data_IF_578615725831
#
_entry.id   IF_578615725831
#
_cell.length_a   1.000
_cell.length_b   1.000
_cell.length_c   1.000
_cell.angle_alpha   90.00
_cell.angle_beta   90.00
_cell.angle_gamma   90.00
#
_symmetry.space_group_name_H-M   'P 1'
#
loop_
_entity.id
_entity.type
_entity.pdbx_description
1 polymer ?
2 non-polymer ?
3 non-polymer ?
4 non-polymer ?
5 water ?
#
# COMPACT_ATOMS: atom_id res chain seq x y z
N UNK A 39 -6.81 23.80 -5.16
CA UNK A 39 -7.88 23.42 -6.15
C UNK A 39 -8.45 22.05 -5.72
N UNK A 40 -8.49 21.04 -6.61
CA UNK A 40 -8.86 19.63 -6.26
C UNK A 40 -7.58 18.82 -5.96
N UNK A 41 -7.59 18.04 -4.88
CA UNK A 41 -6.42 17.23 -4.47
C UNK A 41 -6.28 16.02 -5.40
N UNK A 42 -5.09 15.85 -5.99
CA UNK A 42 -4.72 14.64 -6.77
C UNK A 42 -4.34 13.53 -5.77
N UNK A 43 -4.92 12.36 -5.99
CA UNK A 43 -4.71 11.16 -5.15
C UNK A 43 -3.89 10.16 -5.96
N UNK A 44 -2.70 9.85 -5.45
CA UNK A 44 -1.72 8.93 -6.05
C UNK A 44 -1.35 7.88 -5.02
N UNK A 45 -1.53 6.62 -5.39
CA UNK A 45 -1.15 5.49 -4.54
C UNK A 45 0.27 5.12 -4.91
N UNK A 46 1.12 4.88 -3.92
CA UNK A 46 2.45 4.25 -4.08
C UNK A 46 2.31 2.74 -3.75
N UNK A 47 2.52 1.89 -4.75
CA UNK A 47 2.31 0.42 -4.62
C UNK A 47 3.66 -0.28 -4.80
N UNK A 48 3.79 -1.45 -4.19
CA UNK A 48 4.98 -2.28 -4.39
C UNK A 48 5.09 -3.34 -3.33
N UNK A 49 5.99 -4.31 -3.55
CA UNK A 49 6.17 -5.43 -2.61
C UNK A 49 6.68 -4.92 -1.27
N UNK A 50 6.63 -5.79 -0.27
CA UNK A 50 7.23 -5.55 1.06
C UNK A 50 8.68 -5.14 0.88
N UNK A 51 9.08 -4.04 1.55
CA UNK A 51 10.46 -3.51 1.58
C UNK A 51 10.95 -3.11 0.18
N UNK A 52 10.07 -2.88 -0.79
CA UNK A 52 10.50 -2.30 -2.08
C UNK A 52 11.12 -0.89 -1.87
N UNK A 53 10.76 -0.17 -0.80
CA UNK A 53 11.22 1.22 -0.54
C UNK A 53 10.12 2.28 -0.61
N UNK A 54 8.85 1.93 -0.36
CA UNK A 54 7.71 2.86 -0.45
C UNK A 54 7.79 3.93 0.64
N UNK A 55 8.03 3.51 1.88
CA UNK A 55 8.13 4.47 3.01
C UNK A 55 9.29 5.45 2.74
N UNK A 56 10.43 4.92 2.35
CA UNK A 56 11.63 5.69 2.00
C UNK A 56 11.24 6.70 0.93
N UNK A 57 10.54 6.26 -0.11
CA UNK A 57 10.22 7.10 -1.27
C UNK A 57 9.19 8.17 -0.88
N UNK A 58 8.14 7.82 -0.13
CA UNK A 58 7.14 8.86 0.25
C UNK A 58 7.78 9.88 1.22
N UNK A 59 8.70 9.48 2.09
CA UNK A 59 9.38 10.44 3.00
C UNK A 59 10.29 11.37 2.19
N UNK A 60 10.86 10.89 1.08
CA UNK A 60 11.63 11.77 0.16
C UNK A 60 10.63 12.78 -0.46
N UNK A 61 9.52 12.29 -1.03
CA UNK A 61 8.57 13.16 -1.76
C UNK A 61 8.06 14.26 -0.82
N UNK A 62 7.74 13.92 0.43
CA UNK A 62 6.95 14.86 1.24
C UNK A 62 7.77 16.15 1.44
N UNK A 63 9.08 16.03 1.51
CA UNK A 63 9.99 17.16 1.78
C UNK A 63 10.18 18.06 0.55
N UNK A 64 9.74 17.65 -0.65
CA UNK A 64 10.17 18.38 -1.87
C UNK A 64 9.19 19.49 -2.23
N UNK A 65 7.99 19.50 -1.67
CA UNK A 65 6.97 20.50 -2.06
C UNK A 65 6.03 20.68 -0.89
N UNK A 66 5.65 21.93 -0.60
CA UNK A 66 4.57 22.23 0.35
C UNK A 66 3.23 21.80 -0.26
N UNK A 67 3.15 21.56 -1.57
CA UNK A 67 1.89 21.12 -2.20
C UNK A 67 1.77 19.58 -2.15
N UNK A 68 2.76 18.92 -1.56
CA UNK A 68 2.80 17.42 -1.50
C UNK A 68 2.66 16.92 -0.05
N UNK A 69 1.66 16.07 0.21
CA UNK A 69 1.51 15.44 1.53
C UNK A 69 1.44 13.92 1.31
N UNK A 70 1.66 13.17 2.38
CA UNK A 70 1.67 11.68 2.32
C UNK A 70 0.73 11.12 3.38
N UNK A 71 0.08 9.99 3.12
CA UNK A 71 -0.68 9.23 4.14
C UNK A 71 0.08 7.93 4.33
N UNK A 72 0.93 7.82 5.35
CA UNK A 72 1.58 6.57 5.67
C UNK A 72 0.55 5.46 5.98
N UNK A 73 0.94 4.23 5.71
CA UNK A 73 0.09 3.02 5.83
C UNK A 73 -0.09 2.74 7.32
N UNK A 74 -1.33 2.59 7.80
CA UNK A 74 -1.55 2.20 9.19
C UNK A 74 -0.76 0.96 9.64
N UNK A 75 -0.77 -0.12 8.87
CA UNK A 75 -0.04 -1.34 9.30
C UNK A 75 1.41 -0.94 9.55
N UNK A 76 1.99 -0.09 8.71
CA UNK A 76 3.42 0.31 8.82
C UNK A 76 3.60 0.98 10.19
N UNK A 77 2.67 1.82 10.64
CA UNK A 77 2.77 2.53 11.94
C UNK A 77 2.51 1.58 13.09
N UNK A 78 1.74 0.49 12.90
CA UNK A 78 1.57 -0.57 13.92
C UNK A 78 2.92 -1.27 14.15
N UNK A 79 3.78 -1.39 13.13
CA UNK A 79 5.08 -2.14 13.18
C UNK A 79 6.21 -1.29 13.80
N UNK A 80 6.27 -1.21 15.14
CA UNK A 80 7.37 -0.55 15.89
C UNK A 80 8.30 -1.62 16.48
N UNK A 90 1.31 6.95 25.24
CA UNK A 90 1.87 7.29 23.89
C UNK A 90 1.04 6.61 22.79
N UNK A 91 0.77 5.30 22.91
CA UNK A 91 0.08 4.47 21.87
C UNK A 91 -1.39 4.89 21.76
N UNK A 92 -1.88 5.16 20.55
CA UNK A 92 -3.32 5.32 20.26
C UNK A 92 -4.03 3.97 20.46
N UNK A 93 -5.35 3.99 20.57
CA UNK A 93 -6.14 2.75 20.74
C UNK A 93 -5.96 1.94 19.44
N UNK A 94 -5.89 2.62 18.28
CA UNK A 94 -5.66 1.88 17.01
C UNK A 94 -4.28 1.19 17.06
N UNK A 95 -3.25 1.84 17.56
CA UNK A 95 -1.89 1.27 17.52
C UNK A 95 -1.81 0.07 18.47
N UNK A 96 -2.49 0.16 19.60
CA UNK A 96 -2.53 -0.93 20.60
C UNK A 96 -3.25 -2.13 19.99
N UNK A 97 -4.44 -1.91 19.42
CA UNK A 97 -5.20 -2.97 18.71
C UNK A 97 -4.32 -3.54 17.59
N UNK A 98 -3.69 -2.66 16.80
CA UNK A 98 -2.88 -3.09 15.63
C UNK A 98 -1.70 -3.94 16.04
N UNK A 99 -0.97 -3.52 17.08
CA UNK A 99 0.20 -4.27 17.55
C UNK A 99 -0.21 -5.66 18.05
N UNK A 100 -1.31 -5.72 18.79
CA UNK A 100 -1.88 -7.00 19.28
C UNK A 100 -2.25 -7.87 18.07
N UNK A 101 -3.00 -7.34 17.11
CA UNK A 101 -3.49 -8.23 16.04
C UNK A 101 -2.32 -8.66 15.12
N UNK A 102 -1.28 -7.85 14.93
CA UNK A 102 -0.08 -8.28 14.16
C UNK A 102 0.64 -9.43 14.84
N UNK A 103 0.86 -9.32 16.14
CA UNK A 103 1.54 -10.38 16.92
C UNK A 103 0.72 -11.67 16.83
N UNK A 104 -0.60 -11.59 17.01
CA UNK A 104 -1.46 -12.80 16.94
C UNK A 104 -1.42 -13.36 15.51
N UNK A 105 -1.33 -12.49 14.48
CA UNK A 105 -1.24 -12.92 13.05
C UNK A 105 -0.02 -13.82 12.85
N UNK A 106 1.14 -13.44 13.37
CA UNK A 106 2.39 -14.23 13.20
C UNK A 106 2.23 -15.60 13.87
N UNK A 107 1.51 -15.65 14.99
CA UNK A 107 1.24 -16.89 15.77
C UNK A 107 0.23 -17.77 15.05
N UNK A 108 -0.90 -17.23 14.57
CA UNK A 108 -1.98 -18.07 14.01
C UNK A 108 -2.74 -17.32 12.90
N UNK A 109 -2.17 -17.22 11.67
CA UNK A 109 -2.82 -16.47 10.60
C UNK A 109 -4.23 -16.97 10.23
N UNK A 110 -4.52 -18.27 10.36
CA UNK A 110 -5.83 -18.84 10.02
C UNK A 110 -6.87 -18.46 11.08
N UNK A 111 -6.50 -17.96 12.25
CA UNK A 111 -7.48 -17.43 13.22
C UNK A 111 -7.73 -15.92 13.01
N UNK A 112 -6.70 -15.15 12.66
CA UNK A 112 -6.69 -13.67 12.78
C UNK A 112 -6.72 -12.94 11.43
N UNK A 113 -6.62 -13.60 10.28
CA UNK A 113 -6.51 -12.93 8.97
C UNK A 113 -7.73 -12.02 8.71
N UNK A 114 -8.93 -12.49 8.96
CA UNK A 114 -10.16 -11.69 8.69
C UNK A 114 -10.18 -10.45 9.58
N UNK A 115 -9.91 -10.60 10.87
CA UNK A 115 -9.96 -9.51 11.86
C UNK A 115 -8.86 -8.50 11.47
N UNK A 116 -7.66 -8.99 11.19
CA UNK A 116 -6.53 -8.11 10.77
C UNK A 116 -6.88 -7.33 9.51
N UNK A 117 -7.28 -8.00 8.43
CA UNK A 117 -7.54 -7.36 7.11
C UNK A 117 -8.67 -6.32 7.25
N UNK A 118 -9.76 -6.62 7.96
CA UNK A 118 -10.86 -5.63 8.09
C UNK A 118 -10.35 -4.42 8.89
N UNK A 119 -9.63 -4.62 9.98
CA UNK A 119 -9.13 -3.46 10.76
C UNK A 119 -8.08 -2.65 9.97
N UNK A 120 -7.20 -3.32 9.22
CA UNK A 120 -6.16 -2.64 8.44
C UNK A 120 -6.85 -1.76 7.39
N UNK A 121 -7.88 -2.28 6.74
CA UNK A 121 -8.56 -1.54 5.66
C UNK A 121 -9.36 -0.37 6.27
N UNK A 122 -10.12 -0.58 7.35
CA UNK A 122 -10.84 0.52 8.06
C UNK A 122 -9.86 1.63 8.44
N UNK A 123 -8.74 1.26 9.03
CA UNK A 123 -7.72 2.17 9.56
C UNK A 123 -7.22 3.01 8.39
N UNK A 124 -7.06 2.37 7.22
CA UNK A 124 -6.50 3.09 6.05
C UNK A 124 -7.54 4.10 5.59
N UNK A 125 -8.79 3.68 5.46
CA UNK A 125 -9.87 4.55 4.90
C UNK A 125 -9.99 5.75 5.83
N UNK A 126 -9.96 5.52 7.14
CA UNK A 126 -10.08 6.62 8.13
C UNK A 126 -8.90 7.60 7.94
N UNK A 127 -7.66 7.10 7.86
CA UNK A 127 -6.43 7.93 7.74
C UNK A 127 -6.45 8.70 6.41
N UNK A 128 -6.80 8.04 5.30
CA UNK A 128 -6.85 8.72 3.96
C UNK A 128 -7.94 9.82 3.99
N UNK A 129 -9.11 9.55 4.56
CA UNK A 129 -10.19 10.56 4.59
C UNK A 129 -9.78 11.77 5.43
N UNK A 130 -9.12 11.54 6.58
CA UNK A 130 -8.65 12.61 7.48
C UNK A 130 -7.70 13.52 6.72
N UNK A 131 -6.72 12.97 6.00
CA UNK A 131 -5.77 13.80 5.23
C UNK A 131 -6.53 14.56 4.15
N UNK A 132 -7.46 13.91 3.48
CA UNK A 132 -8.18 14.49 2.34
C UNK A 132 -8.98 15.68 2.85
N UNK A 133 -9.54 15.60 4.05
CA UNK A 133 -10.45 16.65 4.63
C UNK A 133 -9.68 17.63 5.51
N UNK A 134 -8.42 17.32 5.84
CA UNK A 134 -7.63 18.11 6.78
C UNK A 134 -6.63 19.01 6.07
N UNK A 135 -5.98 18.54 5.00
CA UNK A 135 -4.67 19.08 4.53
C UNK A 135 -4.81 19.76 3.16
N UNK A 136 -3.79 20.52 2.78
CA UNK A 136 -3.57 21.07 1.40
C UNK A 136 -4.71 22.02 0.98
N UNK A 137 -5.41 22.70 1.90
CA UNK A 137 -6.52 23.58 1.48
C UNK A 137 -5.98 24.83 0.75
N UNK A 138 -4.81 25.32 1.13
CA UNK A 138 -4.19 26.56 0.58
C UNK A 138 -3.16 26.23 -0.53
N UNK A 139 -3.21 25.04 -1.13
CA UNK A 139 -2.19 24.57 -2.11
C UNK A 139 -2.58 24.97 -3.52
N UNK A 140 -1.58 25.30 -4.34
CA UNK A 140 -1.76 25.61 -5.79
C UNK A 140 -1.94 24.29 -6.56
N UNK A 141 -1.01 23.35 -6.41
CA UNK A 141 -1.10 22.03 -7.10
C UNK A 141 -1.04 20.89 -6.08
N UNK A 142 -2.11 20.69 -5.30
CA UNK A 142 -2.07 19.74 -4.20
C UNK A 142 -2.03 18.29 -4.71
N UNK A 143 -1.16 17.50 -4.10
CA UNK A 143 -1.03 16.04 -4.38
C UNK A 143 -0.91 15.35 -3.02
N UNK A 144 -1.73 14.35 -2.84
CA UNK A 144 -1.68 13.48 -1.65
C UNK A 144 -1.24 12.08 -2.13
N UNK A 145 -0.09 11.63 -1.64
CA UNK A 145 0.55 10.34 -1.93
C UNK A 145 0.08 9.38 -0.85
N UNK A 146 -0.69 8.37 -1.23
CA UNK A 146 -1.12 7.27 -0.34
C UNK A 146 -0.01 6.21 -0.34
N UNK A 147 0.49 5.83 0.83
CA UNK A 147 1.30 4.59 0.94
C UNK A 147 0.34 3.37 0.85
N UNK A 148 0.31 2.73 -0.32
CA UNK A 148 -0.64 1.66 -0.68
C UNK A 148 -2.10 2.14 -0.64
N UNK A 149 -3.04 1.25 -0.91
CA UNK A 149 -4.44 1.62 -1.14
C UNK A 149 -5.35 0.54 -0.59
N UNK A 150 -6.64 0.83 -0.60
CA UNK A 150 -7.71 -0.16 -0.32
C UNK A 150 -7.64 -1.28 -1.35
N UNK A 151 -7.08 -1.05 -2.55
CA UNK A 151 -6.97 -2.10 -3.59
C UNK A 151 -5.83 -3.07 -3.26
N UNK A 152 -4.71 -2.59 -2.73
CA UNK A 152 -3.60 -3.46 -2.27
C UNK A 152 -4.12 -4.32 -1.10
N UNK A 153 -4.88 -3.71 -0.19
CA UNK A 153 -5.43 -4.41 0.99
C UNK A 153 -6.15 -5.70 0.52
N UNK A 154 -6.99 -5.57 -0.49
CA UNK A 154 -7.88 -6.64 -0.93
C UNK A 154 -7.17 -7.53 -1.96
N UNK A 155 -6.64 -6.93 -3.03
CA UNK A 155 -6.14 -7.70 -4.20
C UNK A 155 -4.72 -8.24 -4.03
N UNK A 156 -3.95 -7.74 -3.09
CA UNK A 156 -2.60 -8.27 -2.76
C UNK A 156 -2.73 -9.10 -1.48
N UNK A 157 -3.01 -8.46 -0.36
CA UNK A 157 -2.81 -9.11 0.97
C UNK A 157 -3.99 -10.05 1.32
N UNK A 158 -5.22 -9.56 1.32
CA UNK A 158 -6.36 -10.38 1.74
C UNK A 158 -6.51 -11.55 0.76
N UNK A 159 -6.40 -11.30 -0.53
CA UNK A 159 -6.47 -12.32 -1.59
C UNK A 159 -5.42 -13.40 -1.29
N UNK A 160 -4.20 -12.99 -0.99
CA UNK A 160 -3.13 -13.98 -0.70
C UNK A 160 -3.52 -14.82 0.51
N UNK A 161 -4.10 -14.20 1.55
CA UNK A 161 -4.41 -14.96 2.79
C UNK A 161 -5.52 -15.99 2.50
N UNK A 162 -6.51 -15.63 1.71
CA UNK A 162 -7.55 -16.56 1.21
C UNK A 162 -6.86 -17.69 0.44
N UNK A 163 -5.96 -17.34 -0.47
CA UNK A 163 -5.29 -18.34 -1.33
C UNK A 163 -4.44 -19.30 -0.50
N UNK A 164 -3.97 -18.88 0.67
CA UNK A 164 -3.13 -19.69 1.58
C UNK A 164 -3.98 -20.40 2.63
N UNK A 165 -5.33 -20.38 2.49
CA UNK A 165 -6.31 -20.98 3.44
C UNK A 165 -6.21 -20.35 4.84
N UNK A 166 -5.77 -19.09 4.95
CA UNK A 166 -5.77 -18.37 6.25
C UNK A 166 -7.13 -17.70 6.46
N UNK A 167 -7.90 -17.54 5.39
CA UNK A 167 -9.36 -17.26 5.49
C UNK A 167 -10.13 -18.37 4.79
N UNK A 168 -11.29 -18.79 5.34
CA UNK A 168 -12.17 -19.75 4.65
C UNK A 168 -13.02 -18.96 3.67
N UNK A 169 -13.86 -19.65 2.90
CA UNK A 169 -14.69 -19.02 1.85
C UNK A 169 -15.65 -17.99 2.48
N UNK A 170 -16.26 -18.29 3.60
CA UNK A 170 -17.24 -17.35 4.24
C UNK A 170 -16.50 -16.07 4.64
N UNK A 171 -15.34 -16.20 5.29
CA UNK A 171 -14.49 -15.08 5.75
C UNK A 171 -14.13 -14.21 4.54
N UNK A 172 -13.70 -14.83 3.45
CA UNK A 172 -13.30 -14.14 2.19
C UNK A 172 -14.50 -13.47 1.53
N UNK A 173 -15.65 -14.15 1.43
CA UNK A 173 -16.86 -13.54 0.82
C UNK A 173 -17.39 -12.41 1.70
N UNK A 174 -17.36 -12.56 3.04
CA UNK A 174 -17.79 -11.47 3.95
C UNK A 174 -16.83 -10.28 3.78
N UNK A 175 -15.53 -10.56 3.74
CA UNK A 175 -14.50 -9.50 3.54
C UNK A 175 -14.74 -8.75 2.23
N UNK A 176 -14.94 -9.43 1.11
CA UNK A 176 -15.19 -8.75 -0.18
C UNK A 176 -16.51 -7.95 -0.16
N UNK A 177 -17.55 -8.51 0.44
CA UNK A 177 -18.85 -7.80 0.60
C UNK A 177 -18.63 -6.49 1.37
N UNK A 178 -18.00 -6.59 2.52
CA UNK A 178 -17.66 -5.45 3.42
C UNK A 178 -16.84 -4.42 2.63
N UNK A 179 -15.82 -4.88 1.91
CA UNK A 179 -14.94 -3.99 1.13
C UNK A 179 -15.74 -3.26 0.06
N UNK A 180 -16.52 -3.98 -0.73
CA UNK A 180 -17.34 -3.40 -1.82
C UNK A 180 -18.17 -2.29 -1.19
N UNK A 181 -18.92 -2.63 -0.15
CA UNK A 181 -19.82 -1.66 0.52
C UNK A 181 -19.03 -0.52 1.23
N UNK A 182 -18.00 -0.83 2.03
CA UNK A 182 -17.22 0.16 2.84
C UNK A 182 -16.66 1.23 1.90
N UNK A 183 -16.24 0.82 0.70
CA UNK A 183 -15.71 1.72 -0.34
C UNK A 183 -16.86 2.40 -1.07
N UNK A 184 -17.95 1.69 -1.35
CA UNK A 184 -19.01 2.09 -2.32
C UNK A 184 -19.81 3.32 -1.90
N UNK A 185 -19.54 3.88 -0.72
CA UNK A 185 -20.25 5.05 -0.15
C UNK A 185 -19.56 6.37 -0.59
N UNK A 189 -14.46 9.16 -3.78
CA UNK A 189 -13.85 10.20 -2.90
C UNK A 189 -12.36 9.88 -2.62
N UNK A 190 -12.04 8.62 -2.35
CA UNK A 190 -10.64 8.14 -2.31
C UNK A 190 -10.19 7.64 -3.68
N UNK A 191 -11.02 7.75 -4.74
CA UNK A 191 -10.68 7.18 -6.07
C UNK A 191 -9.35 7.78 -6.53
N UNK A 192 -8.50 6.96 -7.13
CA UNK A 192 -7.08 7.35 -7.40
C UNK A 192 -7.04 8.10 -8.73
N UNK A 193 -6.18 9.11 -8.84
CA UNK A 193 -5.87 9.79 -10.12
C UNK A 193 -4.73 9.07 -10.85
N UNK A 194 -3.90 8.36 -10.10
CA UNK A 194 -2.79 7.57 -10.65
C UNK A 194 -2.14 6.68 -9.60
N UNK A 195 -1.37 5.72 -10.07
CA UNK A 195 -0.62 4.76 -9.26
C UNK A 195 0.83 4.85 -9.68
N UNK A 196 1.71 4.85 -8.68
CA UNK A 196 3.17 4.74 -8.90
C UNK A 196 3.55 3.37 -8.36
N UNK A 197 4.06 2.54 -9.26
CA UNK A 197 4.46 1.16 -8.94
C UNK A 197 5.98 1.13 -8.75
N UNK A 198 6.43 0.94 -7.52
CA UNK A 198 7.86 0.75 -7.22
C UNK A 198 8.15 -0.74 -7.39
N UNK A 199 8.86 -1.03 -8.46
CA UNK A 199 9.07 -2.40 -8.97
C UNK A 199 10.48 -2.82 -8.56
N UNK A 200 10.56 -3.81 -7.67
CA UNK A 200 11.80 -4.48 -7.21
C UNK A 200 11.64 -6.00 -7.33
N UNK A 201 12.76 -6.70 -7.51
CA UNK A 201 12.78 -8.18 -7.53
C UNK A 201 12.46 -8.68 -6.13
N UNK A 202 11.82 -9.85 -6.01
CA UNK A 202 11.71 -10.53 -4.72
C UNK A 202 13.02 -10.55 -3.92
N UNK A 203 14.14 -10.82 -4.61
CA UNK A 203 15.50 -10.87 -4.00
C UNK A 203 15.87 -9.51 -3.41
N UNK A 204 15.63 -8.42 -4.16
CA UNK A 204 15.90 -7.05 -3.67
C UNK A 204 15.11 -6.87 -2.38
N UNK A 205 13.83 -7.26 -2.40
CA UNK A 205 12.88 -7.06 -1.26
C UNK A 205 13.34 -7.90 -0.07
N UNK A 206 13.73 -9.16 -0.27
CA UNK A 206 14.23 -10.01 0.85
C UNK A 206 15.47 -9.36 1.47
N UNK A 207 16.36 -8.84 0.63
CA UNK A 207 17.58 -8.13 1.09
C UNK A 207 17.16 -6.92 1.92
N UNK A 208 16.20 -6.12 1.43
CA UNK A 208 15.71 -4.92 2.17
C UNK A 208 14.97 -5.31 3.44
N UNK A 209 14.25 -6.43 3.51
CA UNK A 209 13.75 -6.88 4.83
C UNK A 209 14.93 -7.12 5.79
N UNK A 210 16.01 -7.77 5.32
CA UNK A 210 17.25 -7.97 6.14
C UNK A 210 17.78 -6.59 6.54
N UNK A 211 18.00 -5.67 5.59
CA UNK A 211 18.46 -4.28 5.92
C UNK A 211 17.57 -3.65 6.98
N UNK A 212 16.24 -3.71 6.86
CA UNK A 212 15.34 -2.98 7.79
C UNK A 212 15.38 -3.58 9.20
N UNK A 213 15.60 -4.89 9.34
CA UNK A 213 15.97 -5.56 10.60
C UNK A 213 14.83 -5.72 11.60
N UNK A 214 13.54 -5.70 11.21
CA UNK A 214 12.43 -6.00 12.15
C UNK A 214 12.50 -7.51 12.45
N UNK A 215 12.64 -7.88 13.73
CA UNK A 215 12.83 -9.28 14.18
C UNK A 215 11.73 -10.17 13.60
N UNK A 216 10.47 -9.74 13.69
CA UNK A 216 9.30 -10.60 13.30
C UNK A 216 9.32 -10.88 11.79
N UNK A 217 9.98 -10.05 10.96
CA UNK A 217 9.93 -10.22 9.49
C UNK A 217 11.06 -11.12 9.00
N UNK A 218 12.06 -11.44 9.83
CA UNK A 218 13.28 -12.15 9.34
C UNK A 218 12.89 -13.57 8.90
N UNK A 219 11.77 -14.09 9.38
CA UNK A 219 11.21 -15.42 9.01
C UNK A 219 10.47 -15.42 7.67
N UNK A 220 10.08 -14.26 7.14
CA UNK A 220 9.38 -14.18 5.83
C UNK A 220 10.28 -14.81 4.76
N UNK A 221 9.81 -15.84 4.05
CA UNK A 221 10.61 -16.46 3.00
C UNK A 221 10.44 -15.84 1.61
N UNK A 222 11.44 -16.06 0.76
CA UNK A 222 11.47 -15.57 -0.65
C UNK A 222 10.16 -15.93 -1.35
N UNK A 223 9.67 -17.16 -1.11
CA UNK A 223 8.50 -17.75 -1.79
C UNK A 223 7.27 -16.82 -1.59
N UNK A 224 7.05 -16.32 -0.38
CA UNK A 224 5.94 -15.38 -0.07
C UNK A 224 6.12 -14.10 -0.91
N UNK A 225 7.34 -13.57 -0.94
CA UNK A 225 7.66 -12.32 -1.69
C UNK A 225 7.41 -12.54 -3.17
N UNK A 226 7.81 -13.71 -3.70
CA UNK A 226 7.55 -14.07 -5.12
C UNK A 226 6.05 -14.08 -5.39
N UNK A 227 5.24 -14.64 -4.48
CA UNK A 227 3.78 -14.65 -4.70
C UNK A 227 3.22 -13.21 -4.78
N UNK A 228 3.64 -12.38 -3.86
CA UNK A 228 3.14 -10.98 -3.81
C UNK A 228 3.65 -10.23 -5.06
N UNK A 229 4.86 -10.54 -5.49
CA UNK A 229 5.47 -9.92 -6.71
C UNK A 229 4.59 -10.27 -7.90
N UNK A 230 4.25 -11.55 -8.06
CA UNK A 230 3.42 -12.01 -9.19
C UNK A 230 2.11 -11.22 -9.17
N UNK A 231 1.51 -11.04 -8.01
CA UNK A 231 0.21 -10.33 -7.93
C UNK A 231 0.38 -8.85 -8.35
N UNK A 232 1.46 -8.21 -7.94
CA UNK A 232 1.71 -6.79 -8.35
C UNK A 232 1.92 -6.74 -9.87
N UNK A 233 2.69 -7.67 -10.42
CA UNK A 233 2.98 -7.68 -11.89
C UNK A 233 1.65 -7.85 -12.64
N UNK A 234 0.77 -8.79 -12.20
CA UNK A 234 -0.54 -9.04 -12.83
C UNK A 234 -1.39 -7.78 -12.77
N UNK A 235 -1.36 -7.09 -11.64
CA UNK A 235 -2.29 -5.95 -11.44
C UNK A 235 -1.80 -4.73 -12.22
N UNK A 236 -0.53 -4.39 -12.04
CA UNK A 236 -0.01 -3.06 -12.42
C UNK A 236 0.87 -3.09 -13.68
N UNK A 237 1.43 -4.23 -14.07
CA UNK A 237 2.26 -4.31 -15.33
C UNK A 237 1.43 -4.94 -16.46
N UNK A 238 1.00 -6.20 -16.33
CA UNK A 238 0.18 -6.89 -17.36
C UNK A 238 -1.23 -6.32 -17.38
N UNK A 239 -1.71 -5.84 -16.23
CA UNK A 239 -3.10 -5.35 -16.09
C UNK A 239 -4.07 -6.49 -16.45
N UNK A 240 -3.70 -7.73 -16.10
CA UNK A 240 -4.51 -8.96 -16.22
C UNK A 240 -5.49 -9.09 -15.05
N UNK A 241 -5.21 -8.51 -13.88
CA UNK A 241 -6.10 -8.66 -12.69
C UNK A 241 -7.47 -8.00 -12.95
N UNK A 242 -8.53 -8.78 -12.79
CA UNK A 242 -9.93 -8.30 -12.80
C UNK A 242 -10.25 -7.83 -11.36
N UNK A 243 -10.73 -6.61 -11.20
CA UNK A 243 -11.13 -6.06 -9.89
C UNK A 243 -12.58 -5.66 -10.05
N UNK A 244 -13.21 -5.31 -8.94
CA UNK A 244 -14.63 -4.90 -8.93
C UNK A 244 -14.71 -3.38 -9.07
N UNK A 245 -13.64 -2.70 -9.49
CA UNK A 245 -13.58 -1.22 -9.54
C UNK A 245 -13.25 -0.80 -10.97
N UNK A 246 -14.30 -0.51 -11.75
CA UNK A 246 -14.18 -0.40 -13.24
C UNK A 246 -13.11 0.61 -13.60
N UNK A 247 -13.10 1.76 -12.91
CA UNK A 247 -12.22 2.93 -13.22
C UNK A 247 -10.75 2.50 -13.17
N UNK A 248 -10.40 1.50 -12.36
CA UNK A 248 -8.99 1.09 -12.16
C UNK A 248 -8.33 0.64 -13.46
N UNK A 249 -9.06 0.00 -14.39
CA UNK A 249 -8.41 -0.54 -15.61
C UNK A 249 -7.92 0.67 -16.44
N UNK A 250 -8.48 1.85 -16.19
CA UNK A 250 -8.21 3.10 -16.93
C UNK A 250 -7.16 3.97 -16.23
N UNK A 251 -6.89 3.74 -14.94
CA UNK A 251 -6.10 4.71 -14.12
C UNK A 251 -4.66 4.69 -14.65
N UNK A 252 -4.02 5.84 -14.85
CA UNK A 252 -2.61 5.83 -15.26
C UNK A 252 -1.68 5.22 -14.22
N UNK A 253 -0.65 4.51 -14.68
CA UNK A 253 0.34 3.84 -13.81
C UNK A 253 1.72 4.25 -14.27
N UNK A 254 2.53 4.72 -13.34
CA UNK A 254 3.96 4.98 -13.56
C UNK A 254 4.74 3.86 -12.90
N UNK A 255 5.49 3.09 -13.69
CA UNK A 255 6.32 2.01 -13.11
C UNK A 255 7.75 2.49 -12.95
N UNK A 256 8.30 2.41 -11.76
CA UNK A 256 9.70 2.83 -11.48
C UNK A 256 10.50 1.64 -10.99
N UNK A 257 11.62 1.39 -11.64
CA UNK A 257 12.57 0.35 -11.21
C UNK A 257 13.35 0.86 -10.02
N UNK A 258 13.16 0.28 -8.85
CA UNK A 258 13.87 0.70 -7.61
C UNK A 258 14.80 -0.42 -7.14
N UNK A 259 15.25 -1.32 -8.02
CA UNK A 259 16.29 -2.31 -7.60
C UNK A 259 17.58 -1.61 -7.15
N UNK A 260 18.02 -0.56 -7.84
CA UNK A 260 19.20 0.21 -7.41
C UNK A 260 18.82 1.11 -6.23
N UNK A 261 19.68 1.16 -5.19
CA UNK A 261 19.58 2.08 -4.04
C UNK A 261 19.38 3.54 -4.53
N UNK A 262 18.38 4.24 -3.99
CA UNK A 262 18.01 5.60 -4.47
C UNK A 262 18.05 6.64 -3.35
N UNK A 263 18.46 6.28 -2.13
CA UNK A 263 18.29 7.22 -0.98
C UNK A 263 19.12 8.49 -1.18
N UNK A 264 20.25 8.41 -1.87
CA UNK A 264 21.16 9.56 -2.13
C UNK A 264 21.16 9.92 -3.60
N UNK A 265 20.28 9.29 -4.38
CA UNK A 265 20.34 9.39 -5.85
C UNK A 265 18.92 9.14 -6.38
N UNK A 266 18.01 10.07 -6.11
CA UNK A 266 16.59 9.86 -6.41
C UNK A 266 16.09 10.89 -7.41
N UNK A 267 16.97 11.75 -7.91
CA UNK A 267 16.50 12.88 -8.74
C UNK A 267 15.84 12.34 -10.02
N UNK A 268 16.34 11.29 -10.66
CA UNK A 268 15.72 10.77 -11.91
C UNK A 268 14.31 10.21 -11.61
N UNK A 269 14.13 9.54 -10.47
CA UNK A 269 12.80 8.99 -10.05
C UNK A 269 11.84 10.15 -9.85
N UNK A 270 12.28 11.17 -9.14
CA UNK A 270 11.38 12.33 -8.86
C UNK A 270 11.05 13.04 -10.17
N UNK A 271 12.01 13.14 -11.09
CA UNK A 271 11.71 13.75 -12.40
C UNK A 271 10.59 12.98 -13.11
N UNK A 272 10.62 11.65 -13.03
CA UNK A 272 9.58 10.83 -13.67
C UNK A 272 8.23 11.07 -12.99
N UNK A 273 8.25 11.19 -11.66
CA UNK A 273 7.03 11.54 -10.88
C UNK A 273 6.47 12.90 -11.33
N UNK A 274 7.31 13.94 -11.40
CA UNK A 274 6.80 15.26 -11.85
C UNK A 274 6.24 15.20 -13.26
N UNK A 275 6.89 14.52 -14.20
CA UNK A 275 6.36 14.36 -15.57
C UNK A 275 4.99 13.66 -15.54
N UNK A 276 4.89 12.58 -14.76
CA UNK A 276 3.66 11.76 -14.62
C UNK A 276 2.57 12.68 -14.08
N UNK A 277 2.83 13.42 -13.00
CA UNK A 277 1.84 14.35 -12.41
C UNK A 277 1.31 15.34 -13.46
N UNK A 278 2.17 15.88 -14.32
CA UNK A 278 1.77 16.90 -15.31
C UNK A 278 0.83 16.28 -16.35
N UNK A 279 0.78 14.96 -16.50
CA UNK A 279 -0.13 14.34 -17.50
C UNK A 279 -1.53 14.15 -16.91
N UNK A 280 -1.71 14.20 -15.59
CA UNK A 280 -3.01 13.89 -14.91
C UNK A 280 -3.86 15.17 -14.85
X LIG B 1 16.28 0.90 1.45
X LIG B 1 17.59 1.16 0.99
X LIG B 1 17.78 1.78 -0.17
X LIG B 1 16.74 2.16 -0.90
X LIG B 1 15.41 1.89 -0.51
X LIG B 1 15.21 1.26 0.70
X LIG B 1 18.58 0.85 1.65
X LIG B 1 16.97 2.70 -1.97
X LIG B 1 16.07 0.21 2.73
X LIG B 1 15.34 1.05 3.76
X LIG B 1 16.17 1.93 4.54
X LIG B 1 14.72 -0.03 4.64
X LIG B 1 14.42 -1.15 3.65
X LIG B 1 15.24 -0.94 2.47
X LIG B 1 15.61 -0.49 5.69
X LIG B 1 12.96 -1.16 3.29
X LIG B 1 12.52 0.13 2.81
X LIG B 1 11.09 0.68 3.17
X LIG B 1 10.87 0.71 4.60
X LIG B 1 10.99 2.06 2.54
X LIG B 1 10.15 -0.36 2.35
X LIG B 1 8.51 -0.36 2.30
X LIG B 1 7.96 0.94 2.89
X LIG B 1 8.13 -1.64 3.01
X LIG B 1 8.31 -0.55 0.84
X LIG C 1 2.28 -9.74 7.05
X LIG C 1 -2.15 -6.58 4.92
X LIG C 1 1.15 -9.41 6.43
X LIG C 1 -0.39 -8.06 5.62
X LIG C 1 -0.87 -6.74 5.21
X LIG C 1 -2.58 -5.37 4.54
X LIG C 1 -1.74 -4.28 4.55
X LIG C 1 -1.06 -9.23 5.51
X LIG C 1 2.89 -13.36 7.57
X LIG C 1 3.05 -14.79 5.51
X LIG C 1 4.37 -16.78 5.52
X LIG C 1 0.25 -19.93 5.81
X LIG C 1 1.62 -20.32 3.83
X LIG C 1 2.48 -19.06 3.92
X LIG C 1 4.24 -15.44 7.49
X LIG C 1 2.01 -12.38 9.60
X LIG C 1 1.44 -9.96 9.73
X LIG C 1 5.70 -8.08 6.61
X LIG C 1 4.46 -8.87 6.19
X LIG C 1 3.38 -8.80 7.25
X LIG C 1 0.91 -8.18 6.11
X LIG C 1 -3.86 -5.24 4.24
X LIG C 1 -0.41 -4.53 4.87
X LIG C 1 0.49 -3.56 4.83
X LIG C 1 0.02 -5.74 5.19
X LIG C 1 -0.11 -10.54 6.12
X LIG C 1 2.37 -11.02 7.67
X LIG C 1 2.82 -12.11 6.96
X LIG C 1 3.39 -14.54 6.84
X LIG C 1 3.52 -15.92 4.86
X LIG C 1 4.91 -18.26 4.72
X LIG C 1 5.95 -18.81 5.52
X LIG C 1 5.10 -17.98 3.33
X LIG C 1 3.65 -19.31 4.80
X LIG C 1 3.23 -19.76 6.14
X LIG C 1 2.39 -21.02 6.00
X LIG C 1 1.22 -20.82 5.16
X LIG C 1 4.71 -16.57 6.84
X LIG C 1 2.45 -13.48 8.89
X LIG C 1 1.95 -11.14 8.99
X LIG D 1 5.20 18.49 1.71
#
# INVERSE_FOLDING_TARGET
MGSSHHHHHHSSGLVPRGSHMATPPKRSSPSFSASSEGTRIKKISIEGNIAAGKSTFVNILKQLSEDWEVVPEPVARWSNVQSTQDEFEELTMEQKNGGNVLQMMYEKPERWSFTFQTYACLSRIRAQLASLNGKLKDAEKPVLFFERSVYSDRYIFASNLYESESMNETEWTIYQDWHDWMNNQFGQSLELDGIIYLQATPETCLHRIYLRGRNEEQGIPLEYLEKLHYKHESWLLHRTLKTNFDYLQEVPILTLDVNEDFKDKYESLVEKVKEFLSTL
UDP N1 C2 N3 C4 C5 C6 O2 O4 C1' C2' O2' C3' C4' O4' O3' C5' O5' PA O1A O2A O3A PB O1B O2B O3B
J6M N1 N3 C4 C5 C6 C7 C8 C10 C13 C15 C17 C20 C21 C22 C24 C26 C28 C1 C2 C3 N2 N4 C9 N5 N6 S1 C11 C12 C14 C16 S2 O1 O2 N7 C18 C19 N8 C23 C25 C27
NA NA
#
